data_IF_167512468236
#
_entry.id   IF_167512468236
#
_cell.length_a   1.000
_cell.length_b   1.000
_cell.length_c   1.000
_cell.angle_alpha   90.00
_cell.angle_beta   90.00
_cell.angle_gamma   90.00
#
_symmetry.space_group_name_H-M   'P 1'
#
loop_
_entity.id
_entity.type
_entity.pdbx_description
1 polymer ?
#
# COMPACT_ATOMS: atom_id res chain seq x y z
N UNK A 1 55.71 -30.26 -31.25
CA UNK A 1 54.41 -30.14 -31.55
C UNK A 1 54.20 -31.55 -30.95
N UNK A 2 53.70 -31.36 -29.74
CA UNK A 2 53.16 -31.84 -28.18
C UNK A 2 51.83 -31.31 -28.26
N UNK A 3 50.52 -32.52 -28.00
CA UNK A 3 49.56 -32.08 -27.80
C UNK A 3 49.13 -31.89 -26.35
N UNK A 4 48.77 -31.32 -25.78
CA UNK A 4 48.09 -31.30 -24.80
C UNK A 4 46.67 -31.51 -24.20
N UNK A 5 46.45 -32.62 -23.38
CA UNK A 5 44.96 -33.10 -23.59
C UNK A 5 43.74 -31.93 -22.77
N UNK A 6 43.07 -32.23 -23.12
CA UNK A 6 42.04 -31.17 -22.22
C UNK A 6 41.51 -31.82 -21.48
N UNK A 7 41.97 -31.20 -20.24
CA UNK A 7 41.21 -31.12 -18.73
C UNK A 7 39.86 -30.98 -18.62
N UNK A 8 38.83 -31.48 -18.45
CA UNK A 8 37.75 -31.44 -18.26
C UNK A 8 37.73 -31.25 -16.80
N UNK A 9 37.63 -29.54 -16.41
CA UNK A 9 36.93 -29.17 -15.16
C UNK A 9 35.61 -29.09 -14.83
N UNK A 10 35.51 -30.13 -13.94
CA UNK A 10 33.94 -30.07 -13.68
C UNK A 10 33.10 -28.91 -13.15
N UNK A 11 32.16 -28.73 -14.13
CA UNK A 11 31.05 -27.63 -13.30
C UNK A 11 30.40 -28.29 -12.30
N UNK A 12 30.79 -27.60 -11.44
CA UNK A 12 29.88 -27.68 -9.87
C UNK A 12 28.77 -27.00 -10.38
N UNK A 13 27.43 -27.50 -10.81
CA UNK A 13 26.37 -26.55 -10.73
C UNK A 13 26.20 -26.59 -9.70
N UNK A 14 26.20 -24.92 -9.41
CA UNK A 14 25.76 -24.04 -8.03
C UNK A 14 24.42 -23.95 -8.16
N UNK A 15 23.79 -24.98 -7.72
CA UNK A 15 21.95 -24.88 -7.42
C UNK A 15 21.87 -23.14 -7.63
N UNK A 16 21.92 -22.49 -8.55
CA UNK A 16 21.39 -21.10 -8.01
C UNK A 16 20.07 -20.90 -6.81
N UNK A 17 20.05 -20.14 -5.84
CA UNK A 17 19.30 -20.49 -4.65
C UNK A 17 18.00 -19.75 -5.51
N UNK A 18 16.64 -20.12 -5.43
CA UNK A 18 15.99 -18.87 -6.10
C UNK A 18 16.42 -17.32 -5.71
N UNK A 19 16.62 -16.08 -6.54
CA UNK A 19 16.76 -15.06 -5.98
C UNK A 19 15.74 -14.59 -4.67
N UNK A 20 16.18 -14.76 -3.37
CA UNK A 20 14.70 -14.16 -2.70
C UNK A 20 14.64 -12.85 -2.88
N UNK A 21 13.36 -12.29 -3.20
CA UNK A 21 12.62 -11.03 -3.71
C UNK A 21 13.54 -10.14 -2.48
N UNK A 22 13.95 -8.98 -3.37
CA UNK A 22 14.64 -8.43 -2.72
C UNK A 22 13.85 -6.95 -2.16
N UNK A 23 14.51 -6.23 -0.86
CA UNK A 23 13.49 -4.95 -0.69
C UNK A 23 11.98 -5.51 0.00
N UNK A 24 11.29 -4.07 -0.08
CA UNK A 24 10.15 -4.38 1.28
C UNK A 24 9.63 -5.46 0.66
N UNK A 25 8.97 -5.62 -0.62
CA UNK A 25 8.21 -6.72 -1.64
C UNK A 25 8.71 -8.42 -1.13
N UNK A 26 10.03 -8.14 -0.40
CA UNK A 26 10.49 -9.79 0.03
C UNK A 26 10.14 -9.95 1.33
N UNK A 27 9.92 -9.17 1.97
CA UNK A 27 9.20 -9.15 3.46
C UNK A 27 7.97 -10.38 3.45
N UNK A 28 8.08 -10.65 4.42
CA UNK A 28 7.28 -12.37 4.94
C UNK A 28 5.42 -10.88 4.85
N UNK A 29 4.47 -11.42 4.45
CA UNK A 29 3.34 -10.76 4.64
C UNK A 29 2.98 -10.44 5.92
N UNK A 30 3.27 -10.77 7.17
CA UNK A 30 2.77 -9.91 8.40
C UNK A 30 3.51 -9.06 8.85
N UNK A 31 5.15 -9.09 7.91
CA UNK A 31 5.89 -7.98 8.54
C UNK A 31 5.72 -6.44 7.68
N UNK A 32 5.10 -6.96 6.44
CA UNK A 32 4.56 -5.72 5.70
C UNK A 32 3.10 -4.93 5.58
N UNK A 33 2.33 -6.34 6.44
CA UNK A 33 1.04 -5.85 7.04
C UNK A 33 1.03 -4.48 8.11
N UNK A 34 1.74 -5.11 9.00
CA UNK A 34 2.47 -4.46 10.79
C UNK A 34 3.22 -3.23 10.06
N UNK A 35 4.03 -3.08 8.78
CA UNK A 35 4.52 -1.79 8.48
C UNK A 35 3.18 -0.19 7.77
N UNK A 36 2.11 -1.28 6.85
CA UNK A 36 1.14 -1.13 6.80
C UNK A 36 0.66 -0.40 7.41
N UNK A 37 -0.04 -1.04 8.83
CA UNK A 37 -0.88 -0.36 9.80
C UNK A 37 0.12 1.09 10.05
N UNK A 38 1.07 0.97 10.35
CA UNK A 38 2.25 2.34 10.87
C UNK A 38 1.84 3.46 10.03
N UNK A 39 2.04 2.58 8.78
CA UNK A 39 1.98 4.19 7.30
C UNK A 39 0.48 4.57 7.44
N UNK A 40 -0.79 4.04 7.00
CA UNK A 40 -2.13 4.11 7.01
C UNK A 40 -2.90 4.59 7.86
N UNK A 41 -2.92 3.85 9.25
CA UNK A 41 -3.53 3.42 10.27
C UNK A 41 -3.38 4.87 11.34
N UNK A 42 -4.85 5.62 11.77
CA UNK A 42 -4.45 7.41 12.27
C UNK A 42 -5.32 6.89 13.55
N UNK A 43 -5.06 6.06 14.71
CA UNK A 43 -5.30 6.04 16.02
C UNK A 43 -5.88 6.85 16.86
N UNK A 44 -5.82 8.45 16.50
CA UNK A 44 -6.44 9.03 17.26
C UNK A 44 -7.03 10.31 16.76
N UNK A 45 -7.10 10.39 15.69
CA UNK A 45 -7.57 11.13 14.57
C UNK A 45 -8.75 10.54 13.62
N UNK A 46 -9.73 11.18 13.78
CA UNK A 46 -10.98 11.01 12.40
C UNK A 46 -10.37 11.52 11.27
N UNK A 47 -10.54 11.00 10.33
CA UNK A 47 -9.93 10.89 9.20
C UNK A 47 -11.45 11.87 8.12
N UNK A 48 -11.20 13.23 8.34
CA UNK A 48 -12.59 13.98 7.76
C UNK A 48 -12.84 13.95 6.25
N UNK A 49 -14.06 13.83 5.46
CA UNK A 49 -14.07 14.33 4.17
C UNK A 49 -15.07 15.96 4.24
N UNK A 50 -13.53 16.59 3.95
CA UNK A 50 -14.76 18.63 4.02
C UNK A 50 -14.22 18.62 2.49
N UNK A 51 -15.28 19.01 2.19
CA UNK A 51 -15.23 19.84 0.54
C UNK A 51 -14.22 21.27 0.67
N UNK A 52 -13.94 21.90 1.69
CA UNK A 52 -13.34 23.04 2.06
C UNK A 52 -12.45 22.53 2.57
N UNK A 53 -10.87 22.65 1.68
CA UNK A 53 -9.47 22.08 1.91
C UNK A 53 -8.63 22.83 3.06
N UNK A 54 -9.35 23.93 3.64
CA UNK A 54 -9.00 24.64 4.76
C UNK A 54 -9.07 24.59 6.19
N UNK A 55 -10.15 23.10 6.48
CA UNK A 55 -10.04 23.12 7.79
C UNK A 55 -9.32 22.41 8.18
N UNK A 56 -9.01 23.04 9.84
CA UNK A 56 -8.01 22.97 10.85
C UNK A 56 -7.01 21.70 11.14
N UNK A 57 -6.00 22.32 11.09
CA UNK A 57 -4.87 21.72 12.07
C UNK A 57 -4.70 20.14 12.35
N UNK A 58 -5.52 19.93 12.66
CA UNK A 58 -5.59 18.46 13.16
C UNK A 58 -6.69 17.48 12.33
N UNK A 59 -6.86 17.52 11.68
CA UNK A 59 -7.49 16.85 10.61
C UNK A 59 -6.99 16.88 9.22
N UNK A 60 -6.66 14.97 9.11
CA UNK A 60 -6.54 13.80 8.00
C UNK A 60 -7.52 13.96 7.09
N UNK A 61 -6.86 14.22 5.94
CA UNK A 61 -7.77 14.19 4.54
C UNK A 61 -8.11 12.77 4.00
N UNK A 62 -9.09 12.70 3.86
CA UNK A 62 -9.99 11.36 3.29
C UNK A 62 -9.17 10.54 1.78
N UNK A 63 -8.19 11.31 1.80
CA UNK A 63 -7.15 10.84 0.46
C UNK A 63 -6.90 9.32 0.66
N UNK A 64 -7.26 8.95 -0.24
CA UNK A 64 -5.81 7.60 -0.54
C UNK A 64 -4.51 8.30 -0.39
N UNK A 65 -3.43 6.84 1.15
CA UNK A 65 -2.88 7.27 1.29
C UNK A 65 -1.65 7.17 -0.22
N UNK A 66 -0.24 7.90 0.24
CA UNK A 66 1.15 7.94 -0.38
C UNK A 66 0.91 6.34 -1.48
N UNK A 67 1.41 5.82 -0.29
CA UNK A 67 1.78 4.61 -0.32
C UNK A 67 1.09 3.33 -1.65
N UNK A 68 -0.46 3.67 -1.42
CA UNK A 68 -1.82 3.03 -2.22
C UNK A 68 -1.13 3.27 -3.48
N UNK A 69 -0.55 4.22 -3.84
CA UNK A 69 -0.54 4.92 -5.58
C UNK A 69 0.93 5.04 -5.98
N UNK A 70 1.28 3.98 -5.38
CA UNK A 70 3.05 3.93 -5.65
C UNK A 70 2.85 2.10 -6.88
N UNK A 71 2.41 1.09 -6.94
CA UNK A 71 2.11 0.14 -7.72
C UNK A 71 0.77 -0.76 -7.35
N UNK A 72 0.12 -1.58 -8.00
CA UNK A 72 -0.94 -2.23 -7.70
C UNK A 72 -0.90 -3.09 -6.62
N UNK A 73 0.42 -3.93 -6.27
CA UNK A 73 0.63 -4.99 -5.21
C UNK A 73 0.41 -4.27 -3.66
N UNK A 74 1.39 -2.70 -3.58
CA UNK A 74 0.68 -1.83 -2.40
C UNK A 74 -0.54 -1.25 -2.33
N UNK A 75 -0.96 -1.40 -3.33
CA UNK A 75 -2.20 -0.47 -3.82
C UNK A 75 -3.46 -1.83 -2.87
N UNK A 76 -3.31 -3.03 -3.60
CA UNK A 76 -4.21 -4.35 -3.24
C UNK A 76 -3.96 -4.36 -1.78
N UNK A 77 -2.92 -4.22 -1.39
CA UNK A 77 -2.19 -5.19 0.31
C UNK A 77 -2.94 -3.63 1.37
N UNK A 78 -2.59 -2.26 1.25
CA UNK A 78 -2.81 -1.47 1.96
C UNK A 78 -4.38 -0.86 2.49
N UNK A 79 -4.76 -0.54 0.73
CA UNK A 79 -6.30 0.34 0.93
C UNK A 79 -7.41 -0.74 1.69
N UNK A 80 -7.45 -2.09 1.86
CA UNK A 80 -7.87 -2.45 3.07
C UNK A 80 -7.50 -2.21 4.54
N UNK A 81 -6.86 -2.42 4.99
CA UNK A 81 -5.94 -1.92 5.98
C UNK A 81 -6.79 -0.38 6.11
N UNK A 82 -6.40 0.72 5.46
CA UNK A 82 -6.61 1.80 5.54
C UNK A 82 -7.93 2.31 5.75
N UNK A 83 -8.81 1.93 5.15
CA UNK A 83 -10.53 1.73 4.83
C UNK A 83 -11.23 1.05 6.51
N UNK A 84 -10.64 -0.31 6.53
CA UNK A 84 -11.12 -0.96 7.72
C UNK A 84 -10.65 -0.57 8.99
N UNK A 85 -9.22 -0.32 9.68
CA UNK A 85 -8.41 0.52 10.47
C UNK A 85 -8.89 1.77 10.73
N UNK A 86 -9.32 2.47 9.99
CA UNK A 86 -9.02 4.13 10.26
C UNK A 86 -10.64 4.45 10.33
N UNK A 87 -11.18 5.52 11.25
CA UNK A 87 -12.36 6.02 11.40
C UNK A 87 -12.76 7.38 10.48
N UNK A 88 -13.64 7.30 9.67
CA UNK A 88 -14.01 7.91 8.81
C UNK A 88 -15.22 9.38 9.37
N UNK A 89 -14.95 10.68 8.91
CA UNK A 89 -16.25 11.00 9.57
C UNK A 89 -16.48 12.17 8.01
N UNK A 90 -18.01 12.18 7.35
CA UNK A 90 -18.22 12.69 6.12
C UNK A 90 -19.51 13.70 7.03
N UNK A 91 -19.27 15.11 6.73
CA UNK A 91 -20.09 16.17 7.36
C UNK A 91 -20.44 16.74 6.11
N UNK A 92 -21.70 16.68 6.69
CA UNK A 92 -22.43 17.01 4.43
C UNK A 92 -23.40 18.32 5.28
N UNK A 93 -23.41 19.39 4.87
CA UNK A 93 -24.06 20.46 5.63
C UNK A 93 -25.18 21.06 3.69
N UNK A 94 -24.78 20.80 2.65
CA UNK A 94 -24.52 21.21 1.40
C UNK A 94 -24.86 20.25 0.32
N UNK A 95 -25.70 20.67 -0.89
CA UNK A 95 -25.58 19.35 -1.46
C UNK A 95 -24.61 18.81 -2.56
N UNK A 96 -23.52 19.73 -2.34
CA UNK A 96 -21.85 20.03 -3.19
C UNK A 96 -21.33 18.55 -1.69
N UNK A 97 -21.28 19.10 -0.62
CA UNK A 97 -20.84 18.33 0.33
C UNK A 97 -21.02 16.24 -0.13
N UNK A 98 -22.52 16.47 -0.27
CA UNK A 98 -23.01 14.78 -0.57
C UNK A 98 -22.54 14.43 -2.10
N UNK A 99 -22.36 15.42 -3.13
CA UNK A 99 -22.16 15.02 -4.13
C UNK A 99 -20.50 14.08 -3.96
N UNK A 100 -19.68 14.86 -3.11
CA UNK A 100 -18.23 14.77 -3.20
C UNK A 100 -18.68 13.59 -1.95
N UNK A 101 -19.20 13.46 -1.06
CA UNK A 101 -19.43 12.28 0.00
C UNK A 101 -19.79 11.37 -1.48
N UNK A 102 -20.51 10.87 -1.50
CA UNK A 102 -21.46 10.08 -2.89
C UNK A 102 -20.08 9.58 -3.58
N UNK A 103 -19.23 10.15 -4.32
CA UNK A 103 -18.09 10.09 -5.08
C UNK A 103 -16.88 9.60 -4.39
N UNK A 104 -17.13 9.65 -3.72
CA UNK A 104 -15.60 9.42 -2.15
C UNK A 104 -16.22 8.11 -2.28
N UNK A 105 -16.92 7.26 -1.57
CA UNK A 105 -18.03 6.41 -1.01
C UNK A 105 -17.97 5.57 -2.47
N UNK A 106 -18.02 5.74 -3.86
CA UNK A 106 -18.15 5.09 -5.00
C UNK A 106 -16.79 4.61 -5.31
N UNK A 107 -15.73 5.92 -5.12
CA UNK A 107 -14.28 5.47 -5.24
C UNK A 107 -13.27 4.51 -4.56
N UNK A 108 -13.96 4.29 -3.17
CA UNK A 108 -13.31 3.17 -2.36
C UNK A 108 -13.57 1.79 -3.12
N UNK A 109 -15.32 1.51 -3.59
CA UNK A 109 -15.44 0.84 -4.31
C UNK A 109 -15.33 -0.88 -3.55
N UNK A 110 -16.54 -1.70 -4.08
CA UNK A 110 -17.07 -2.35 -2.95
C UNK A 110 -15.75 -3.42 -2.74
N UNK A 111 -14.81 -3.56 -3.08
CA UNK A 111 -13.64 -4.29 -3.04
C UNK A 111 -12.35 -4.20 -2.59
N UNK A 112 -12.70 -3.00 -1.57
CA UNK A 112 -11.57 -2.27 -0.78
C UNK A 112 -12.59 -1.90 1.25
N UNK A 113 -13.75 -2.34 1.07
CA UNK A 113 -14.64 -2.45 2.21
C UNK A 113 -14.40 -3.81 3.42
#
# INVERSE_FOLDING_TARGET
MEAIPTGQSSVLAMKQEPERPQGFLGLPIEIRDHIYELVVVRQQTTITMLSNFDCHRSEVSACQPAISMVNHQFRAETLPIFYSMNLFLAEVSDRTDLMIASRWLEAIGDDNV
#
